data_IF_051855486306
#
_entry.id   IF_051855486306
#
_cell.length_a   1.000
_cell.length_b   1.000
_cell.length_c   1.000
_cell.angle_alpha   90.00
_cell.angle_beta   90.00
_cell.angle_gamma   90.00
#
_symmetry.space_group_name_H-M   'P 1'
#
loop_
_entity.id
_entity.type
_entity.pdbx_description
1 polymer ?
#
# COMPACT_ATOMS: atom_id res chain seq x y z
N UNK A 1 -6.62 9.24 -14.97
CA UNK A 1 -5.76 9.89 -16.13
C UNK A 1 -5.96 9.85 -17.34
N UNK A 2 -5.11 10.73 -18.18
CA UNK A 2 -5.53 10.47 -19.74
C UNK A 2 -3.75 10.79 -20.34
N UNK A 3 -3.87 9.24 -20.33
CA UNK A 3 -2.58 8.62 -21.36
C UNK A 3 -2.52 8.56 -22.14
N UNK A 4 -0.87 9.16 -23.84
CA UNK A 4 -1.00 8.70 -24.78
C UNK A 4 0.48 8.51 -24.62
N UNK A 5 0.81 7.60 -25.47
CA UNK A 5 2.26 6.92 -25.88
C UNK A 5 2.80 8.06 -26.63
N UNK A 6 2.06 8.41 -28.22
CA UNK A 6 2.15 9.16 -29.31
C UNK A 6 2.14 10.28 -28.71
N UNK A 7 3.29 10.97 -29.54
CA UNK A 7 3.61 12.54 -29.16
C UNK A 7 2.99 13.27 -30.40
N UNK A 8 2.60 14.63 -29.36
CA UNK A 8 1.95 15.77 -30.57
C UNK A 8 0.72 15.91 -30.07
N UNK A 9 -0.17 16.60 -30.96
CA UNK A 9 -1.74 17.10 -30.48
C UNK A 9 -2.45 16.00 -31.24
N UNK A 10 -1.85 14.97 -30.84
CA UNK A 10 -2.85 13.90 -31.90
C UNK A 10 -4.75 13.50 -30.38
N UNK A 11 -4.23 13.87 -29.50
CA UNK A 11 -5.24 13.57 -28.44
C UNK A 11 -6.65 15.17 -28.71
N UNK A 12 -7.20 14.80 -28.84
CA UNK A 12 -8.86 15.37 -29.17
C UNK A 12 -9.53 14.65 -27.94
N UNK A 13 -9.99 15.80 -27.04
CA UNK A 13 -10.96 15.83 -25.92
C UNK A 13 -12.64 15.44 -26.53
N UNK A 14 -13.17 16.00 -27.69
CA UNK A 14 -14.38 16.09 -28.23
C UNK A 14 -14.24 16.15 -29.57
N UNK A 15 -14.98 15.37 -30.53
CA UNK A 15 -15.19 15.17 -31.62
C UNK A 15 -16.54 16.25 -32.12
N UNK A 16 -17.73 16.32 -31.92
CA UNK A 16 -18.88 16.53 -32.08
C UNK A 16 -19.25 17.66 -30.87
N UNK A 17 -21.03 17.05 -30.68
CA UNK A 17 -21.49 17.75 -29.03
C UNK A 17 -21.45 17.01 -27.91
N UNK A 18 -21.22 17.57 -26.76
CA UNK A 18 -21.12 17.07 -25.54
C UNK A 18 -20.68 17.88 -24.67
N UNK A 19 -20.84 17.45 -23.20
CA UNK A 19 -20.41 18.06 -22.23
C UNK A 19 -19.73 17.28 -21.38
N UNK A 20 -18.04 17.66 -21.33
CA UNK A 20 -16.79 16.69 -20.73
C UNK A 20 -16.33 18.03 -19.54
N UNK A 21 -16.38 17.35 -18.44
CA UNK A 21 -15.83 17.55 -17.65
C UNK A 21 -14.74 17.62 -16.77
N UNK A 22 -13.42 17.92 -16.40
CA UNK A 22 -12.21 17.66 -16.46
C UNK A 22 -12.03 18.12 -14.85
N UNK A 23 -11.55 16.82 -13.87
CA UNK A 23 -10.98 17.39 -12.73
C UNK A 23 -9.91 16.33 -12.25
N UNK A 24 -8.68 16.59 -11.71
CA UNK A 24 -7.93 15.96 -11.06
C UNK A 24 -7.19 14.95 -12.39
N UNK A 25 -7.26 15.44 -13.48
CA UNK A 25 -6.22 14.62 -14.43
C UNK A 25 -4.81 15.14 -14.83
N UNK A 26 -4.08 14.23 -14.66
CA UNK A 26 -3.13 14.32 -15.75
C UNK A 26 -3.37 14.27 -17.28
N UNK A 27 -2.71 15.18 -17.67
CA UNK A 27 -2.37 14.96 -19.41
C UNK A 27 -1.38 15.39 -19.90
N UNK A 28 -0.81 14.86 -21.22
CA UNK A 28 0.44 15.53 -21.67
C UNK A 28 -0.05 17.08 -22.74
N UNK A 29 1.13 17.60 -22.38
CA UNK A 29 0.88 19.34 -23.24
C UNK A 29 0.27 18.54 -24.99
N UNK A 30 -0.35 20.15 -25.37
CA UNK A 30 -0.98 19.54 -26.67
C UNK A 30 -1.75 19.14 -27.13
N UNK A 31 -2.70 18.62 -26.07
CA UNK A 31 -3.98 18.01 -26.19
C UNK A 31 -4.72 19.06 -26.95
N UNK A 32 -5.66 18.99 -28.01
CA UNK A 32 -6.59 19.63 -28.49
C UNK A 32 -8.06 19.65 -27.92
N UNK A 33 -9.06 20.85 -27.39
CA UNK A 33 -10.20 20.77 -27.80
C UNK A 33 -10.68 19.24 -28.30
N UNK A 34 -10.73 19.78 -29.85
CA UNK A 34 -11.18 19.07 -31.05
C UNK A 34 -10.21 19.32 -32.43
N UNK A 35 -10.28 18.07 -32.95
CA UNK A 35 -9.70 18.42 -34.57
C UNK A 35 -11.13 18.87 -35.49
N UNK A 36 -12.20 19.39 -35.36
CA UNK A 36 -13.23 19.75 -35.85
C UNK A 36 -13.91 21.37 -34.89
N UNK A 37 -14.58 21.56 -35.93
CA UNK A 37 -15.42 22.83 -34.97
C UNK A 37 -16.00 21.74 -33.78
N UNK A 38 -15.71 22.11 -32.35
CA UNK A 38 -15.96 21.98 -31.02
C UNK A 38 -17.89 22.49 -31.11
N UNK A 39 -18.90 21.26 -31.18
CA UNK A 39 -20.10 21.39 -30.50
C UNK A 39 -20.34 21.24 -29.39
N UNK A 40 -19.72 21.48 -28.41
CA UNK A 40 -20.25 20.72 -26.84
C UNK A 40 -19.09 22.02 -26.23
N UNK A 41 -18.75 21.70 -25.01
CA UNK A 41 -18.34 22.17 -23.44
C UNK A 41 -17.38 21.41 -23.17
N UNK A 42 -16.13 21.68 -23.07
CA UNK A 42 -14.92 21.70 -21.86
C UNK A 42 -15.01 22.43 -20.63
N UNK A 43 -15.47 21.56 -19.29
CA UNK A 43 -15.49 22.73 -18.45
C UNK A 43 -14.07 22.38 -17.37
N UNK A 44 -13.55 22.64 -17.07
CA UNK A 44 -12.30 22.39 -16.40
C UNK A 44 -12.70 22.57 -14.82
N UNK A 45 -12.69 21.79 -13.97
CA UNK A 45 -13.50 22.05 -12.51
C UNK A 45 -12.35 22.21 -11.10
N UNK A 46 -11.01 22.09 -12.05
CA UNK A 46 -9.72 22.32 -11.42
C UNK A 46 -9.08 20.83 -10.77
N UNK A 47 -7.69 21.04 -10.72
CA UNK A 47 -6.78 19.97 -10.19
C UNK A 47 -6.17 19.23 -11.51
N UNK A 48 -6.45 19.64 -12.73
CA UNK A 48 -6.08 18.78 -13.71
C UNK A 48 -4.53 19.34 -14.00
N UNK A 49 -3.70 18.56 -14.31
CA UNK A 49 -2.23 18.59 -14.11
C UNK A 49 -1.72 18.53 -16.14
N UNK A 50 -0.57 18.74 -16.13
CA UNK A 50 0.04 18.53 -17.66
C UNK A 50 1.27 18.58 -17.01
N UNK A 51 1.91 17.73 -17.85
CA UNK A 51 4.01 17.38 -17.50
C UNK A 51 4.48 16.53 -18.75
N UNK A 52 5.73 16.59 -19.10
CA UNK A 52 6.15 15.54 -20.22
C UNK A 52 5.61 13.99 -19.93
N UNK A 53 6.02 13.50 -18.22
CA UNK A 53 5.57 12.42 -18.15
C UNK A 53 4.88 12.37 -16.41
N UNK A 54 3.90 11.29 -16.80
CA UNK A 54 3.45 11.14 -15.18
C UNK A 54 4.32 10.64 -14.10
N UNK A 55 5.53 9.97 -14.07
CA UNK A 55 6.47 9.24 -13.68
C UNK A 55 5.83 7.83 -12.88
N UNK A 56 5.60 7.09 -13.91
CA UNK A 56 5.61 5.88 -13.95
C UNK A 56 7.31 5.13 -13.61
N UNK A 57 6.50 4.06 -13.39
CA UNK A 57 7.86 3.12 -12.38
C UNK A 57 9.02 2.38 -13.59
N UNK A 58 7.58 1.75 -14.56
CA UNK A 58 8.37 1.39 -15.94
C UNK A 58 7.34 0.91 -17.07
N UNK A 59 6.90 2.22 -17.43
CA UNK A 59 6.10 2.37 -18.39
C UNK A 59 6.45 1.26 -19.67
N UNK A 60 7.55 0.83 -20.19
CA UNK A 60 7.60 -0.08 -21.16
C UNK A 60 7.50 -1.26 -21.48
N UNK A 61 7.49 -1.66 -19.81
CA UNK A 61 7.38 -3.34 -19.19
C UNK A 61 5.67 -2.93 -18.56
N UNK A 62 4.58 -2.45 -18.88
CA UNK A 62 3.42 -2.12 -18.56
C UNK A 62 3.30 -1.63 -17.00
N UNK A 63 4.33 -1.35 -16.04
CA UNK A 63 4.11 -0.47 -14.55
C UNK A 63 4.04 1.13 -14.75
N UNK A 64 2.64 0.80 -14.22
CA UNK A 64 1.81 2.33 -14.55
C UNK A 64 1.97 2.90 -12.77
N UNK A 65 2.53 1.93 -11.82
CA UNK A 65 2.54 2.30 -10.53
C UNK A 65 3.55 3.58 -10.50
N UNK A 66 3.33 4.61 -9.69
CA UNK A 66 4.27 5.76 -9.93
C UNK A 66 5.14 5.51 -9.01
N UNK A 67 6.52 6.77 -9.34
CA UNK A 67 7.85 6.58 -8.90
C UNK A 67 7.44 7.80 -7.57
N UNK A 68 8.24 7.93 -5.91
CA UNK A 68 8.52 8.77 -5.64
C UNK A 68 8.68 10.31 -5.49
N UNK A 69 8.75 10.54 -6.93
CA UNK A 69 9.04 12.19 -7.53
C UNK A 69 7.72 12.61 -8.27
N UNK A 70 7.18 11.52 -8.64
CA UNK A 70 6.24 12.05 -9.54
C UNK A 70 4.95 12.63 -8.76
N UNK A 71 4.63 13.88 -9.90
CA UNK A 71 3.90 15.02 -9.84
C UNK A 71 2.24 14.84 -9.25
N UNK A 72 2.10 13.07 -9.93
CA UNK A 72 1.00 12.79 -10.11
C UNK A 72 0.39 12.24 -8.33
N UNK A 73 1.22 12.29 -7.14
CA UNK A 73 1.47 11.70 -5.81
C UNK A 73 0.32 12.64 -5.06
N UNK A 74 -0.22 12.51 -3.86
CA UNK A 74 -0.98 13.39 -3.45
C UNK A 74 -1.65 14.76 -3.97
N UNK A 75 -2.15 14.26 -5.48
CA UNK A 75 -3.07 15.44 -6.16
C UNK A 75 -4.32 15.14 -6.47
N UNK A 76 -5.00 14.24 -6.38
CA UNK A 76 -6.44 13.77 -6.54
C UNK A 76 -7.39 14.84 -5.29
N UNK A 77 -8.18 15.63 -5.27
CA UNK A 77 -9.28 16.12 -4.39
C UNK A 77 -9.16 14.58 -3.78
N UNK A 78 -9.57 14.28 -2.53
CA UNK A 78 -10.17 13.57 -1.47
C UNK A 78 -11.37 13.21 -1.48
N UNK A 79 -11.82 12.19 -2.55
CA UNK A 79 -13.19 11.41 -2.31
C UNK A 79 -13.11 10.55 -1.32
N UNK A 80 -14.00 10.52 -0.12
CA UNK A 80 -13.89 9.60 0.69
C UNK A 80 -14.58 7.84 0.14
N UNK A 81 -15.13 8.41 -1.17
CA UNK A 81 -15.45 7.22 -1.48
C UNK A 81 -14.96 6.48 -2.52
N UNK A 82 -13.89 6.45 -2.77
CA UNK A 82 -12.78 5.75 -3.69
C UNK A 82 -13.02 4.29 -2.94
N UNK A 83 -12.72 3.34 -4.22
CA UNK A 83 -12.91 1.99 -3.34
C UNK A 83 -10.67 2.14 -3.94
N UNK A 84 -10.61 0.68 -2.94
CA UNK A 84 -8.73 0.84 -3.33
C UNK A 84 -8.29 0.76 -4.47
N UNK A 85 -7.69 1.08 -5.05
CA UNK A 85 -6.14 1.15 -5.90
C UNK A 85 -6.48 -0.18 -6.89
N UNK A 86 -6.07 -0.10 -8.18
CA UNK A 86 -6.05 -1.07 -8.62
C UNK A 86 -5.09 -2.75 -7.92
N UNK A 87 -4.23 -2.43 -7.37
CA UNK A 87 -3.50 -3.57 -6.28
C UNK A 87 -4.28 -4.23 -5.43
N UNK A 88 -5.54 -3.12 -4.68
CA UNK A 88 -6.00 -3.47 -3.59
C UNK A 88 -5.70 -2.19 -2.47
N UNK A 89 -4.47 -1.44 -3.14
CA UNK A 89 -3.97 -0.50 -2.18
C UNK A 89 -5.25 0.14 -1.34
N UNK A 90 -5.33 0.76 -0.18
CA UNK A 90 -6.40 1.62 0.31
C UNK A 90 -6.07 2.76 -0.07
N UNK A 91 -7.42 3.82 -0.10
CA UNK A 91 -7.02 5.44 -0.64
C UNK A 91 -7.77 6.09 0.30
N UNK A 92 -7.24 7.75 0.62
CA UNK A 92 -6.27 7.88 0.04
C UNK A 92 -5.15 7.71 1.55
N UNK A 93 -3.26 7.25 0.75
CA UNK A 93 -2.40 7.37 1.53
C UNK A 93 -1.63 8.75 1.63
N UNK A 94 -0.84 8.98 2.76
CA UNK A 94 0.60 10.06 2.30
C UNK A 94 1.16 9.69 1.76
N UNK A 95 1.11 9.71 0.46
CA UNK A 95 1.99 9.43 -0.39
C UNK A 95 3.49 10.44 -0.79
N UNK A 96 3.26 11.67 0.17
CA UNK A 96 4.39 12.76 -0.39
C UNK A 96 4.85 12.51 1.29
N UNK A 97 4.57 12.25 2.07
CA UNK A 97 4.91 11.99 3.35
C UNK A 97 4.92 13.46 4.33
N UNK A 98 3.85 14.35 3.80
CA UNK A 98 3.68 15.85 4.62
C UNK A 98 2.67 15.71 5.64
N UNK A 99 2.57 14.35 5.96
CA UNK A 99 1.66 14.24 6.84
C UNK A 99 -0.26 14.63 6.63
N UNK A 100 -0.18 14.69 4.98
CA UNK A 100 -1.60 15.19 4.70
C UNK A 100 -1.84 14.02 3.45
N UNK A 101 -2.32 13.21 4.43
CA UNK A 101 -2.93 12.16 2.99
C UNK A 101 -3.95 12.47 1.57
N UNK A 102 -3.70 12.65 0.62
CA UNK A 102 -4.44 12.54 -0.81
C UNK A 102 -4.34 11.65 -1.44
N UNK A 103 -5.28 11.57 -2.79
CA UNK A 103 -5.44 10.32 -3.70
C UNK A 103 -4.36 10.40 -4.74
N UNK A 104 -4.15 9.57 -4.93
CA UNK A 104 -3.14 10.22 -6.63
C UNK A 104 -3.92 10.08 -7.55
N UNK A 105 -2.96 10.58 -8.44
CA UNK A 105 -3.59 10.91 -9.78
C UNK A 105 -3.56 9.72 -11.08
N UNK A 106 -4.53 8.21 -10.67
CA UNK A 106 -4.16 7.24 -11.71
C UNK A 106 -4.76 6.08 -10.71
N UNK A 107 -4.59 4.76 -11.60
CA UNK A 107 -5.23 3.82 -11.26
C UNK A 107 -4.27 2.87 -10.14
N UNK A 108 -3.54 3.42 -9.84
CA UNK A 108 -2.27 2.87 -8.10
C UNK A 108 -2.24 4.07 -7.30
N UNK A 109 -1.94 3.82 -6.06
CA UNK A 109 -1.80 4.45 -4.87
C UNK A 109 -0.38 4.43 -4.78
N UNK A 110 0.50 5.51 -4.50
CA UNK A 110 1.83 5.47 -4.19
C UNK A 110 2.12 5.06 -2.55
N UNK A 111 2.68 4.23 -2.05
CA UNK A 111 2.91 3.71 -1.03
C UNK A 111 4.33 4.14 -0.29
N UNK A 112 4.44 5.36 0.57
CA UNK A 112 5.90 5.68 1.02
C UNK A 112 6.07 5.35 1.90
N UNK A 113 7.82 4.51 1.68
CA UNK A 113 7.81 3.51 2.66
C UNK A 113 8.37 3.88 4.34
N UNK A 114 7.98 5.27 4.90
CA UNK A 114 7.90 5.92 6.01
C UNK A 114 6.34 6.55 6.28
N UNK A 115 5.72 6.75 5.22
CA UNK A 115 4.57 7.14 5.85
C UNK A 115 3.77 6.79 6.56
N UNK A 116 2.99 6.80 7.69
CA UNK A 116 2.12 6.25 8.52
C UNK A 116 0.84 6.92 8.34
N UNK A 117 -0.38 6.56 7.49
CA UNK A 117 -1.24 7.18 7.63
C UNK A 117 -1.97 7.92 8.77
N UNK A 118 -2.63 6.78 9.00
CA UNK A 118 -3.33 6.88 10.23
C UNK A 118 -2.79 6.79 11.62
N UNK A 119 -1.46 7.57 11.89
CA UNK A 119 -0.75 7.87 12.79
C UNK A 119 -0.50 6.79 14.20
N UNK A 120 -0.70 5.58 13.25
CA UNK A 120 -0.27 4.82 14.86
C UNK A 120 0.76 4.06 15.03
N UNK A 121 1.81 4.67 14.45
CA UNK A 121 2.90 4.35 14.94
C UNK A 121 3.82 3.25 14.00
N UNK A 122 2.86 2.49 12.92
CA UNK A 122 3.54 1.57 12.03
C UNK A 122 3.31 2.64 10.91
N UNK A 123 4.27 2.18 10.00
CA UNK A 123 4.60 2.56 8.61
C UNK A 123 3.76 1.95 7.42
N UNK A 124 2.63 2.55 6.47
CA UNK A 124 1.79 2.12 5.59
C UNK A 124 2.02 1.01 4.67
N UNK A 125 3.82 0.88 4.30
CA UNK A 125 4.11 -0.03 3.45
C UNK A 125 4.29 -1.34 4.65
N UNK A 126 4.72 -1.34 5.89
CA UNK A 126 4.72 -2.23 7.12
C UNK A 126 3.39 -3.12 7.32
N UNK A 127 2.30 -1.82 6.88
CA UNK A 127 0.94 -2.80 7.59
C UNK A 127 0.42 -3.41 6.27
N UNK A 128 0.67 -2.53 5.12
CA UNK A 128 0.26 -3.65 3.44
C UNK A 128 0.69 -4.94 3.77
N UNK A 129 2.40 -5.25 4.03
CA UNK A 129 2.73 -6.05 3.89
C UNK A 129 2.48 -7.49 5.66
N UNK A 130 1.76 -6.74 6.67
CA UNK A 130 1.08 -7.40 7.36
C UNK A 130 -0.57 -8.14 7.56
N UNK A 131 -0.71 -7.28 6.04
CA UNK A 131 -2.14 -6.99 5.48
C UNK A 131 -3.38 -6.60 6.90
N UNK A 132 -2.68 -5.43 7.72
CA UNK A 132 -3.72 -5.05 8.46
C UNK A 132 -3.99 -3.26 7.67
N UNK A 133 -5.00 -2.56 8.15
CA UNK A 133 -5.24 -1.11 7.37
C UNK A 133 -4.16 -0.18 7.69
N UNK A 134 -3.92 0.83 6.45
CA UNK A 134 -2.93 1.69 6.80
C UNK A 134 -3.86 3.47 6.97
N UNK A 135 -5.17 2.83 7.32
CA UNK A 135 -6.10 4.08 7.17
C UNK A 135 -7.11 3.49 8.84
N UNK A 136 -6.85 2.47 9.69
CA UNK A 136 -7.53 2.17 10.57
C UNK A 136 -6.40 1.83 11.77
N UNK A 137 -6.24 3.14 12.64
CA UNK A 137 -5.39 3.03 13.81
C UNK A 137 -5.31 1.71 14.78
N UNK A 138 -6.37 0.75 14.76
CA UNK A 138 -7.33 0.10 16.02
C UNK A 138 -6.77 -1.16 15.34
N UNK A 139 -6.20 -1.57 13.70
CA UNK A 139 -5.39 -2.67 13.56
C UNK A 139 -4.27 -2.65 13.33
N UNK A 140 -3.58 -3.92 14.16
CA UNK A 140 -2.46 -3.71 14.34
C UNK A 140 -1.70 -5.35 14.38
N UNK A 141 -0.77 -5.34 13.63
CA UNK A 141 0.19 -6.97 13.40
C UNK A 141 0.62 -7.28 14.96
N UNK A 142 -0.06 -7.71 15.95
CA UNK A 142 0.51 -8.30 17.14
C UNK A 142 0.87 -9.50 17.58
N UNK A 143 1.32 -10.00 18.70
CA UNK A 143 1.04 -11.01 18.84
C UNK A 143 0.25 -11.27 20.37
N UNK A 144 -1.10 -11.88 20.10
CA UNK A 144 -2.10 -11.93 21.25
C UNK A 144 -1.70 -12.02 22.51
N UNK A 145 -0.95 -13.81 22.38
CA UNK A 145 -0.80 -14.45 23.27
C UNK A 145 0.60 -14.85 23.06
N UNK A 146 1.33 -14.92 24.17
CA UNK A 146 2.88 -15.56 24.49
C UNK A 146 2.83 -16.11 26.23
N UNK A 147 2.52 -17.35 26.18
CA UNK A 147 2.35 -17.59 27.52
C UNK A 147 3.06 -19.53 27.75
N UNK A 148 3.29 -20.03 28.47
CA UNK A 148 3.15 -21.76 28.46
C UNK A 148 1.73 -22.16 28.76
N UNK A 149 1.05 -23.04 27.85
CA UNK A 149 -0.40 -23.60 28.59
C UNK A 149 0.23 -24.58 29.81
N UNK A 150 0.02 -24.27 31.45
CA UNK A 150 0.35 -24.91 32.19
C UNK A 150 -0.04 -26.56 32.29
N UNK A 151 -0.74 -27.25 31.28
CA UNK A 151 -1.45 -28.72 31.05
C UNK A 151 0.05 -29.13 30.14
N UNK A 152 0.82 -28.60 29.55
CA UNK A 152 1.91 -29.39 28.65
C UNK A 152 3.46 -28.51 28.62
N UNK A 153 3.52 -27.62 29.40
CA UNK A 153 4.85 -26.27 29.73
C UNK A 153 5.25 -26.11 28.51
N UNK A 154 4.70 -26.52 27.56
CA UNK A 154 5.05 -25.91 25.93
C UNK A 154 4.93 -24.37 25.97
N UNK A 155 5.65 -23.42 25.28
CA UNK A 155 5.24 -21.81 24.87
C UNK A 155 4.46 -22.01 23.54
N UNK A 156 3.81 -21.45 23.77
CA UNK A 156 2.36 -21.29 22.93
C UNK A 156 2.55 -19.56 22.35
N UNK A 157 2.49 -19.30 21.33
CA UNK A 157 2.81 -17.87 20.65
C UNK A 157 1.46 -17.95 19.32
N UNK A 158 0.60 -16.83 20.04
CA UNK A 158 -0.89 -16.83 18.94
C UNK A 158 -1.03 -15.08 18.48
N UNK A 159 -1.27 -15.44 17.35
CA UNK A 159 -1.45 -14.06 16.33
C UNK A 159 -2.22 -14.01 15.34
N UNK A 160 -3.27 -12.66 15.22
CA UNK A 160 -3.99 -13.26 13.90
C UNK A 160 -3.12 -12.66 12.54
N UNK A 161 -3.51 -13.90 11.78
CA UNK A 161 -3.08 -14.18 10.47
C UNK A 161 -4.21 -14.11 9.32
N UNK A 162 -3.19 -13.29 8.22
CA UNK A 162 -4.30 -13.38 6.88
C UNK A 162 -3.46 -14.23 5.71
N UNK A 163 -4.65 -14.30 5.31
CA UNK A 163 -4.56 -15.52 4.14
C UNK A 163 -3.58 -14.90 3.13
N UNK A 164 -2.76 -15.68 2.39
CA UNK A 164 -1.76 -14.59 1.31
C UNK A 164 -0.29 -14.32 1.67
N UNK A 165 -0.20 -14.43 3.59
CA UNK A 165 0.94 -13.87 4.01
C UNK A 165 1.64 -15.39 4.81
N UNK A 166 3.00 -15.52 4.73
CA UNK A 166 3.93 -16.45 5.43
C UNK A 166 4.30 -15.70 6.07
N UNK A 167 4.38 -16.80 7.39
CA UNK A 167 5.20 -16.41 9.00
C UNK A 167 6.07 -16.89 8.97
N UNK A 168 7.30 -16.63 9.82
CA UNK A 168 8.23 -17.28 10.35
C UNK A 168 8.40 -16.84 12.26
N UNK A 169 8.70 -17.76 12.79
CA UNK A 169 8.66 -17.29 14.14
C UNK A 169 10.38 -17.57 14.70
N UNK A 170 10.37 -16.21 15.35
CA UNK A 170 12.15 -15.69 15.76
C UNK A 170 12.23 -15.85 16.85
N UNK A 171 13.58 -16.37 17.64
CA UNK A 171 13.82 -16.00 19.15
C UNK A 171 14.78 -15.57 19.43
N UNK A 172 15.13 -15.34 20.66
CA UNK A 172 16.61 -14.74 21.46
C UNK A 172 16.74 -15.32 22.77
N UNK A 173 17.75 -15.37 23.08
CA UNK A 173 17.37 -15.72 24.75
C UNK A 173 17.37 -14.31 25.56
N UNK A 174 17.27 -14.06 26.75
CA UNK A 174 16.59 -12.97 27.39
C UNK A 174 17.73 -12.28 27.85
N UNK A 175 18.82 -12.29 27.45
CA UNK A 175 19.94 -11.55 28.06
C UNK A 175 20.61 -11.12 26.69
N UNK A 176 20.42 -11.31 24.68
CA UNK A 176 20.52 -10.57 24.26
C UNK A 176 19.90 -9.08 24.50
N UNK A 177 21.10 -7.96 23.50
CA UNK A 177 21.28 -6.53 23.52
C UNK A 177 20.84 -6.50 22.45
N UNK A 178 20.85 -7.15 21.22
CA UNK A 178 20.14 -6.80 19.83
C UNK A 178 19.73 -7.90 19.36
N UNK A 179 18.72 -7.70 17.97
CA UNK A 179 18.17 -8.69 17.85
C UNK A 179 19.33 -9.73 16.60
N UNK A 180 20.58 -9.29 16.54
CA UNK A 180 21.37 -10.10 16.00
C UNK A 180 21.34 -11.96 16.53
N UNK A 181 21.89 -12.42 15.88
CA UNK A 181 22.12 -13.68 16.12
C UNK A 181 20.77 -14.58 16.98
N UNK A 182 19.75 -13.90 15.90
CA UNK A 182 18.32 -14.57 16.70
C UNK A 182 18.10 -16.26 15.82
N UNK A 183 17.69 -16.96 16.53
CA UNK A 183 17.48 -18.71 15.92
C UNK A 183 15.76 -18.16 14.93
N UNK A 184 15.73 -18.64 14.04
CA UNK A 184 14.49 -19.11 13.80
C UNK A 184 14.25 -20.40 14.29
N UNK A 185 13.09 -20.27 14.51
CA UNK A 185 12.29 -21.42 14.88
C UNK A 185 10.80 -22.67 13.88
N UNK A 186 10.26 -21.52 13.44
CA UNK A 186 9.41 -22.12 12.34
C UNK A 186 9.50 -20.81 11.14
N UNK A 187 9.36 -21.58 9.94
CA UNK A 187 9.10 -20.23 8.55
C UNK A 187 8.24 -21.11 7.56
N UNK A 188 7.41 -20.49 6.79
CA UNK A 188 6.96 -21.04 5.82
C UNK A 188 5.34 -21.54 6.35
N UNK A 189 5.09 -20.70 7.85
CA UNK A 189 3.63 -20.57 8.06
C UNK A 189 2.67 -19.78 7.61
N UNK A 190 1.88 -20.66 6.99
CA UNK A 190 0.80 -20.06 5.78
C UNK A 190 -0.23 -19.65 7.03
N UNK A 191 -0.90 -18.08 6.46
CA UNK A 191 -1.58 -17.46 7.13
C UNK A 191 -3.28 -17.93 6.77
N UNK A 192 -4.03 -18.03 7.63
CA UNK A 192 -5.15 -18.81 7.63
C UNK A 192 -6.51 -17.29 7.81
N UNK A 193 -6.37 -16.37 8.01
CA UNK A 193 -7.16 -15.56 7.76
C UNK A 193 -7.59 -15.36 9.28
N UNK A 194 -7.22 -16.13 10.14
CA UNK A 194 -7.80 -15.92 11.67
C UNK A 194 -6.90 -15.94 12.68
N UNK A 195 -6.89 -16.33 14.26
CA UNK A 195 -5.81 -16.54 14.67
C UNK A 195 -5.21 -17.85 14.45
N UNK A 196 -3.69 -17.87 14.61
CA UNK A 196 -2.61 -18.71 14.15
C UNK A 196 -2.46 -19.68 15.52
N UNK A 197 -2.03 -20.25 16.41
CA UNK A 197 -1.31 -20.64 17.43
C UNK A 197 -0.26 -21.78 16.95
N UNK A 198 0.90 -21.40 17.58
CA UNK A 198 2.49 -21.98 17.22
C UNK A 198 2.56 -22.58 18.24
N UNK A 199 3.10 -23.62 18.55
CA UNK A 199 3.57 -24.46 19.59
C UNK A 199 5.38 -24.52 19.58
N UNK A 200 5.86 -24.26 20.41
CA UNK A 200 7.29 -23.98 20.71
C UNK A 200 8.10 -24.59 21.29
N UNK A 201 9.35 -25.35 21.00
CA UNK A 201 9.97 -26.57 20.86
C UNK A 201 10.49 -26.52 22.23
N UNK A 202 9.82 -25.63 23.46
CA UNK A 202 10.70 -25.51 24.89
C UNK A 202 10.01 -25.53 25.81
N UNK A 203 10.03 -26.39 26.67
CA UNK A 203 8.95 -26.63 27.98
C UNK A 203 9.59 -26.25 28.85
N UNK A 204 8.81 -25.74 29.92
CA UNK A 204 9.32 -24.65 31.48
C UNK A 204 9.74 -23.62 30.89
N UNK A 205 10.51 -23.09 32.12
CA UNK A 205 10.13 -21.65 33.04
C UNK A 205 10.93 -20.10 32.42
N UNK A 206 11.88 -20.89 31.41
CA UNK A 206 13.25 -20.18 30.64
C UNK A 206 12.43 -19.09 29.86
N UNK A 207 12.71 -17.57 30.03
CA UNK A 207 12.34 -16.02 29.30
C UNK A 207 12.92 -16.77 28.60
N UNK A 208 12.58 -16.07 27.46
CA UNK A 208 13.05 -15.22 25.47
C UNK A 208 12.19 -14.93 25.01
N UNK A 209 12.91 -13.75 24.31
CA UNK A 209 12.23 -12.92 22.95
C UNK A 209 11.96 -13.74 21.95
N UNK A 210 10.21 -13.16 21.51
CA UNK A 210 9.91 -13.74 20.47
C UNK A 210 9.78 -12.43 19.66
N UNK A 211 9.70 -13.04 18.27
CA UNK A 211 9.22 -11.99 16.78
C UNK A 211 8.67 -12.70 15.80
N UNK A 212 7.49 -12.51 15.70
CA UNK A 212 6.86 -12.95 14.26
C UNK A 212 7.14 -11.94 12.96
N UNK A 213 8.08 -12.74 11.81
CA UNK A 213 8.26 -12.23 10.66
C UNK A 213 6.70 -12.41 9.82
N UNK A 214 6.50 -11.87 9.34
CA UNK A 214 6.04 -11.72 8.29
C UNK A 214 5.82 -11.29 6.75
N UNK A 215 5.56 -12.37 5.50
CA UNK A 215 5.65 -11.38 4.08
C UNK A 215 4.60 -11.54 3.33
N UNK A 216 4.42 -10.47 2.43
CA UNK A 216 3.37 -10.82 1.29
C UNK A 216 3.93 -11.87 0.34
N UNK A 217 3.34 -12.99 0.62
CA UNK A 217 3.20 -14.05 -1.06
C UNK A 217 2.59 -13.56 -2.03
N UNK A 218 1.68 -12.18 -2.79
CA UNK A 218 1.00 -11.61 -3.26
C UNK A 218 1.97 -10.39 -4.11
N UNK A 219 3.31 -9.54 -3.20
CA UNK A 219 3.81 -9.11 -4.16
C UNK A 219 4.86 -9.56 -4.24
N UNK A 220 5.01 -8.96 -5.78
CA UNK A 220 6.02 -9.53 -6.76
C UNK A 220 7.71 -9.44 -6.20
#
# INVERSE_FOLDING_TARGET
MLYVTLAGNTLAMLDDTGDLRLRDNWTKPGWVVSHGVLGGTITNLGGNLTGAAPGFFDEAADDYRLTEGSTCVDTHTNNPALEPDYDGVPRPLDGNHDGVAAVDIGAFEFVHPAADTDRDTQCDQDELVAGVSPLDPSEWFRIEEAGSTHATAETRIAWHSVTGRTYAVHTLPPDALSWDGHVVLATNIAGTGGLLDWAGPWTGDARRFYRIAVRDDRAP
#
